data_IF_416775689097
#
_entry.id   IF_416775689097
#
_cell.length_a   1.000
_cell.length_b   1.000
_cell.length_c   1.000
_cell.angle_alpha   90.00
_cell.angle_beta   90.00
_cell.angle_gamma   90.00
#
_symmetry.space_group_name_H-M   'P 1'
#
loop_
_entity.id
_entity.type
_entity.pdbx_description
1 polymer ?
#
# COMPACT_ATOMS: atom_id res chain seq x y z
N UNK A 1 4.19 12.76 39.38
CA UNK A 1 2.99 12.69 39.88
C UNK A 1 2.02 13.37 39.25
N UNK A 2 2.13 15.00 38.76
CA UNK A 2 0.95 16.12 38.86
C UNK A 2 1.11 15.81 36.74
N UNK A 3 2.02 15.20 36.53
CA UNK A 3 2.30 15.28 35.02
C UNK A 3 1.02 14.38 34.34
N UNK A 4 0.78 13.14 35.45
CA UNK A 4 0.21 11.70 34.79
C UNK A 4 -1.23 12.10 34.84
N UNK A 5 -1.46 12.63 35.77
CA UNK A 5 -2.80 12.95 36.29
C UNK A 5 -3.29 14.11 35.31
N UNK A 6 -2.78 15.00 34.56
CA UNK A 6 -2.82 15.68 33.57
C UNK A 6 -3.12 15.17 32.51
N UNK A 7 -2.31 14.28 31.99
CA UNK A 7 -2.37 13.54 30.66
C UNK A 7 -3.51 12.65 30.73
N UNK A 8 -4.19 11.67 31.91
CA UNK A 8 -5.30 10.74 31.81
C UNK A 8 -6.52 11.72 31.62
N UNK A 9 -6.43 12.82 32.06
CA UNK A 9 -8.00 13.69 31.92
C UNK A 9 -8.25 14.31 31.12
N UNK A 10 -7.53 14.71 29.86
CA UNK A 10 -7.42 15.67 28.77
C UNK A 10 -7.12 15.04 27.29
N UNK A 11 -6.48 13.64 27.73
CA UNK A 11 -6.16 13.07 26.14
C UNK A 11 -7.48 11.96 26.52
N UNK A 12 -8.91 11.92 25.90
CA UNK A 12 -9.32 10.63 26.04
C UNK A 12 -8.97 9.48 24.90
N UNK A 13 -9.50 8.72 25.98
CA UNK A 13 -8.62 7.39 24.88
C UNK A 13 -9.67 7.55 23.69
N UNK A 14 -8.74 7.16 22.51
CA UNK A 14 -9.69 6.33 21.07
C UNK A 14 -10.73 5.49 21.87
N UNK A 15 -12.13 5.80 21.54
CA UNK A 15 -13.34 4.84 21.41
C UNK A 15 -13.21 3.81 20.29
N UNK A 16 -12.33 3.02 20.72
CA UNK A 16 -12.89 1.64 19.92
C UNK A 16 -13.36 0.84 20.73
N UNK A 17 -15.12 1.46 19.94
CA UNK A 17 -16.31 0.44 20.22
C UNK A 17 -16.76 0.07 19.27
N UNK A 18 -16.08 -0.99 18.91
CA UNK A 18 -16.32 -2.18 17.69
C UNK A 18 -16.86 -3.66 18.90
N UNK A 19 -17.87 -3.13 19.64
CA UNK A 19 -17.79 -4.25 19.95
C UNK A 19 -17.97 -5.42 19.40
N UNK A 20 -16.98 -7.01 18.92
CA UNK A 20 -17.32 -7.85 18.64
C UNK A 20 -17.47 -8.55 19.68
N UNK A 21 -19.02 -8.94 19.45
CA UNK A 21 -20.03 -9.87 20.45
C UNK A 21 -19.01 -11.58 19.91
N UNK A 22 -18.82 -11.95 20.51
CA UNK A 22 -18.78 -13.63 21.21
C UNK A 22 -16.90 -13.74 20.33
N UNK A 23 -17.17 -14.46 21.65
CA UNK A 23 -15.38 -15.28 21.49
C UNK A 23 -14.21 -14.24 21.71
N UNK A 24 -12.50 -14.15 22.22
CA UNK A 24 -11.66 -13.25 21.41
C UNK A 24 -11.21 -14.42 20.73
N UNK A 25 -11.59 -14.16 18.90
CA UNK A 25 -11.46 -14.48 18.09
C UNK A 25 -9.69 -14.15 17.77
N UNK A 26 -9.13 -15.03 17.96
CA UNK A 26 -7.52 -14.96 17.36
C UNK A 26 -7.44 -14.04 16.74
N UNK A 27 -6.29 -13.01 16.80
CA UNK A 27 -5.84 -12.17 15.57
C UNK A 27 -5.73 -12.67 14.98
N UNK A 28 -5.56 -12.63 12.97
CA UNK A 28 -5.71 -13.37 12.46
C UNK A 28 -3.95 -12.87 12.28
N UNK A 29 -3.12 -14.62 11.22
CA UNK A 29 -1.84 -14.58 11.17
C UNK A 29 -2.00 -13.95 10.05
N UNK A 30 -0.55 -12.85 9.81
CA UNK A 30 -0.56 -12.18 8.46
C UNK A 30 0.89 -12.74 8.15
N UNK A 31 1.30 -12.85 6.71
CA UNK A 31 2.67 -12.63 5.93
C UNK A 31 2.35 -12.11 5.00
N UNK A 32 3.13 -11.16 4.77
CA UNK A 32 3.47 -10.22 3.66
C UNK A 32 4.44 -11.16 3.23
N UNK A 33 4.14 -11.22 1.65
CA UNK A 33 4.97 -11.88 0.36
C UNK A 33 5.92 -10.76 -0.37
N UNK A 34 7.09 -10.00 -0.79
CA UNK A 34 7.71 -9.41 -1.84
C UNK A 34 9.28 -9.94 -1.98
N UNK A 35 9.62 -9.25 -2.58
CA UNK A 35 11.04 -8.95 -3.20
C UNK A 35 11.59 -7.77 -2.27
N UNK A 36 12.82 -8.18 -1.85
CA UNK A 36 13.27 -7.47 -0.78
C UNK A 36 13.58 -5.72 -1.27
N UNK A 37 12.64 -5.24 -1.60
CA UNK A 37 12.54 -3.36 -2.08
C UNK A 37 11.21 -3.31 -1.68
N UNK A 38 11.07 -1.59 -1.27
CA UNK A 38 9.86 -0.95 -1.54
C UNK A 38 9.21 -1.51 -2.15
N UNK A 39 8.75 -1.25 -3.08
CA UNK A 39 8.14 -1.30 -4.77
C UNK A 39 6.20 -1.25 -4.32
N UNK A 40 6.12 -2.22 -4.67
CA UNK A 40 4.26 -2.37 -4.61
C UNK A 40 3.66 -3.28 -3.46
N UNK A 41 4.79 -3.37 -1.94
CA UNK A 41 4.33 -3.55 -0.21
C UNK A 41 4.31 -2.56 -0.08
N UNK A 42 5.11 -1.48 -0.19
CA UNK A 42 5.19 -0.99 1.00
C UNK A 42 4.18 0.08 1.46
N UNK A 43 3.35 0.18 0.40
CA UNK A 43 1.56 0.22 0.93
C UNK A 43 0.96 -0.35 1.84
N UNK A 44 0.81 -1.48 2.11
CA UNK A 44 0.95 -2.66 2.86
C UNK A 44 1.49 -2.58 3.75
N UNK A 45 3.00 -2.43 4.08
CA UNK A 45 4.09 -1.92 5.29
C UNK A 45 3.41 -0.92 6.19
N UNK A 46 3.76 -0.26 5.52
CA UNK A 46 2.58 1.06 5.80
C UNK A 46 1.11 0.95 6.81
N UNK A 47 0.70 0.50 5.89
CA UNK A 47 -0.51 -0.43 6.94
C UNK A 47 -0.77 -0.81 8.36
N UNK A 48 0.12 -2.13 7.82
CA UNK A 48 0.89 -2.93 8.87
C UNK A 48 1.46 -1.51 10.37
N UNK A 49 1.97 -0.65 9.55
CA UNK A 49 2.80 0.02 10.64
C UNK A 49 1.59 1.28 11.45
N UNK A 50 0.95 1.52 11.00
CA UNK A 50 0.17 2.77 11.22
C UNK A 50 -0.53 2.20 11.66
N UNK A 51 -1.59 0.57 11.86
CA UNK A 51 -2.42 -0.16 12.75
C UNK A 51 -1.40 -0.40 14.19
N UNK A 52 -0.38 -0.77 13.76
CA UNK A 52 0.40 -1.28 14.95
C UNK A 52 0.49 -2.83 15.03
N UNK A 53 -0.15 -3.72 13.59
CA UNK A 53 -0.54 -4.84 13.52
C UNK A 53 0.88 -5.40 13.17
N UNK A 54 0.90 -6.28 14.09
CA UNK A 54 2.10 -7.69 13.77
C UNK A 54 2.21 -8.44 12.45
N UNK A 55 2.93 -8.70 11.47
CA UNK A 55 2.74 -9.41 10.44
C UNK A 55 4.46 -10.22 10.04
N UNK A 56 4.52 -11.19 9.68
CA UNK A 56 5.61 -11.64 8.89
C UNK A 56 6.12 -11.07 7.55
N UNK A 57 7.33 -10.08 7.52
CA UNK A 57 7.93 -9.20 5.88
C UNK A 57 8.96 -10.28 5.85
N UNK A 58 8.21 -11.25 4.75
CA UNK A 58 8.90 -12.39 4.14
C UNK A 58 9.29 -11.73 2.60
N UNK A 59 10.68 -11.59 2.17
CA UNK A 59 11.89 -10.99 1.31
C UNK A 59 12.07 -12.01 0.50
N UNK A 60 12.11 -11.81 -0.65
CA UNK A 60 12.39 -13.00 -1.59
C UNK A 60 13.54 -12.43 -2.47
N UNK A 61 14.94 -12.66 -2.01
CA UNK A 61 16.47 -11.96 -2.20
C UNK A 61 16.11 -12.10 -4.04
N UNK A 62 16.89 -10.88 -4.45
CA UNK A 62 17.06 -10.53 -5.80
C UNK A 62 18.56 -10.30 -5.72
N UNK A 63 19.18 -10.19 -7.35
CA UNK A 63 20.27 -9.73 -7.75
C UNK A 63 20.22 -9.15 -9.22
N UNK A 64 21.31 -8.38 -9.54
CA UNK A 64 21.29 -8.52 -11.05
C UNK A 64 22.65 -8.86 -11.19
N UNK A 65 22.93 -9.20 -12.28
CA UNK A 65 23.83 -9.48 -13.18
C UNK A 65 25.25 -8.37 -13.72
N UNK A 66 24.39 -7.23 -13.82
CA UNK A 66 24.52 -6.17 -14.15
C UNK A 66 23.50 -5.05 -13.47
N UNK A 67 24.25 -4.11 -12.66
CA UNK A 67 23.48 -2.80 -12.07
C UNK A 67 22.57 -2.31 -13.18
N UNK A 68 21.78 -2.11 -12.70
CA UNK A 68 20.21 -1.48 -13.13
C UNK A 68 19.84 -1.99 -14.51
N UNK A 69 20.14 -3.16 -15.22
CA UNK A 69 19.83 -4.05 -15.82
C UNK A 69 19.15 -5.11 -15.50
N UNK A 70 17.35 -4.73 -15.57
CA UNK A 70 17.01 -5.24 -15.38
C UNK A 70 16.54 -6.72 -16.16
N UNK A 71 17.21 -6.92 -17.38
CA UNK A 71 17.02 -8.14 -17.79
C UNK A 71 17.65 -9.43 -17.33
N UNK A 72 19.02 -8.80 -16.12
CA UNK A 72 19.76 -9.74 -15.88
C UNK A 72 19.06 -9.78 -14.27
N UNK A 73 17.76 -9.68 -13.87
CA UNK A 73 17.82 -10.31 -12.84
C UNK A 73 17.80 -11.67 -12.42
N UNK A 74 18.35 -11.81 -11.32
CA UNK A 74 18.43 -13.16 -10.71
C UNK A 74 17.49 -13.28 -9.17
N UNK A 75 16.86 -14.22 -8.83
CA UNK A 75 15.50 -14.37 -7.89
C UNK A 75 15.51 -15.95 -7.78
N UNK A 76 16.40 -16.52 -7.65
CA UNK A 76 16.43 -18.43 -7.49
C UNK A 76 15.19 -18.72 -6.64
N UNK A 77 15.09 -18.17 -5.43
CA UNK A 77 13.73 -18.77 -4.64
C UNK A 77 12.43 -18.31 -5.24
N UNK A 78 12.48 -17.32 -5.54
CA UNK A 78 11.14 -16.86 -6.34
C UNK A 78 11.04 -17.88 -7.53
N UNK A 79 12.00 -17.85 -8.27
CA UNK A 79 11.83 -18.73 -9.55
C UNK A 79 11.50 -20.16 -9.08
N UNK A 80 12.27 -20.90 -8.20
CA UNK A 80 11.78 -22.43 -7.69
C UNK A 80 10.16 -22.36 -7.06
N UNK A 81 9.78 -21.67 -6.57
CA UNK A 81 8.21 -21.37 -5.67
C UNK A 81 7.45 -21.12 -7.02
N UNK A 82 7.78 -20.23 -8.02
CA UNK A 82 6.83 -20.32 -9.23
C UNK A 82 6.85 -21.73 -9.81
N UNK A 83 8.22 -22.28 -10.23
CA UNK A 83 7.87 -23.51 -10.95
C UNK A 83 7.66 -24.57 -10.01
N UNK A 84 7.45 -24.38 -8.89
CA UNK A 84 6.73 -25.71 -7.92
C UNK A 84 5.22 -25.40 -8.09
N UNK A 85 4.53 -24.30 -8.30
CA UNK A 85 3.45 -23.81 -8.40
C UNK A 85 2.97 -23.21 -7.01
N UNK A 86 3.67 -23.01 -6.52
CA UNK A 86 3.11 -21.96 -5.12
C UNK A 86 2.85 -21.06 -4.96
N UNK A 87 2.85 -20.14 -5.97
CA UNK A 87 2.15 -19.02 -6.30
C UNK A 87 1.04 -19.05 -7.21
N UNK A 88 0.46 -19.90 -7.67
CA UNK A 88 -0.39 -20.07 -8.42
C UNK A 88 -2.03 -19.42 -7.80
N UNK A 89 -2.17 -19.13 -6.75
CA UNK A 89 -3.08 -19.00 -5.83
C UNK A 89 -2.68 -16.77 -5.95
N UNK A 90 -1.81 -17.02 -6.20
CA UNK A 90 -1.64 -15.33 -5.90
C UNK A 90 -1.51 -14.72 -7.82
N UNK A 91 -1.69 -15.45 -8.73
CA UNK A 91 -1.59 -15.33 -10.10
C UNK A 91 -0.31 -15.69 -10.78
N UNK A 92 0.54 -16.44 -9.93
CA UNK A 92 2.25 -16.74 -10.11
C UNK A 92 3.21 -14.97 -9.89
N UNK A 93 2.75 -14.28 -9.17
CA UNK A 93 3.07 -13.00 -8.85
C UNK A 93 3.45 -12.71 -7.82
N UNK A 94 4.12 -11.66 -7.31
CA UNK A 94 4.31 -11.37 -6.23
C UNK A 94 4.29 -9.43 -6.44
N UNK A 95 3.63 -8.56 -5.14
CA UNK A 95 3.20 -9.09 -3.78
C UNK A 95 1.98 -9.99 -3.76
N UNK A 96 1.84 -11.12 -2.47
CA UNK A 96 0.95 -11.75 -2.21
C UNK A 96 0.95 -11.30 -0.34
N UNK A 97 -0.91 -11.63 0.03
CA UNK A 97 -0.98 -11.61 1.11
C UNK A 97 -1.28 -12.72 1.91
N UNK A 98 -0.88 -13.67 2.61
CA UNK A 98 -1.27 -15.16 3.33
C UNK A 98 -2.20 -14.43 4.42
N UNK A 99 -3.38 -14.67 4.81
CA UNK A 99 -4.33 -14.51 5.87
C UNK A 99 -4.89 -15.95 6.27
N UNK A 100 -4.38 -16.31 7.79
CA UNK A 100 -4.56 -17.82 7.92
C UNK A 100 -4.33 -18.42 7.13
N UNK A 101 -3.36 -18.60 6.18
CA UNK A 101 -3.20 -19.45 5.22
C UNK A 101 -4.25 -19.27 4.06
N UNK A 102 -4.67 -18.17 3.64
CA UNK A 102 -5.39 -18.16 2.42
C UNK A 102 -4.78 -17.11 1.37
N UNK A 103 -4.19 -17.16 0.55
CA UNK A 103 -3.29 -16.50 -0.25
C UNK A 103 -4.34 -15.20 -0.99
N UNK A 104 -4.06 -13.99 -0.93
CA UNK A 104 -4.43 -12.66 -2.02
C UNK A 104 -3.63 -12.04 -2.51
N UNK A 105 -3.68 -12.29 -3.53
CA UNK A 105 -2.49 -11.61 -5.07
C UNK A 105 -3.28 -9.92 -5.05
N UNK A 106 -2.21 -9.19 -6.02
CA UNK A 106 -2.42 -7.92 -6.50
C UNK A 106 -2.52 -7.03 -5.56
N UNK A 107 -1.06 -6.19 -5.35
CA UNK A 107 -1.00 -5.10 -4.46
C UNK A 107 -2.21 -4.30 -3.69
N UNK A 108 -3.37 -3.61 -4.87
CA UNK A 108 -4.08 -2.84 -4.95
C UNK A 108 -5.60 -3.94 -3.88
N UNK A 109 -5.28 -5.21 -4.30
CA UNK A 109 -6.66 -5.85 -3.51
C UNK A 109 -6.19 -5.90 -1.92
N UNK A 110 -5.11 -6.28 -2.15
CA UNK A 110 -3.96 -6.38 -0.33
C UNK A 110 -4.35 -5.14 0.03
N UNK A 111 -3.95 -4.00 -0.52
CA UNK A 111 -3.70 -2.69 0.27
C UNK A 111 -5.36 -2.33 0.79
N UNK A 112 -6.37 -3.00 -0.32
CA UNK A 112 -8.03 -2.64 0.31
C UNK A 112 -8.95 -3.38 1.64
N UNK A 113 -7.93 -4.76 1.47
CA UNK A 113 -8.33 -6.07 2.29
C UNK A 113 -7.67 -5.61 4.10
N UNK A 114 -6.19 -4.95 3.90
CA UNK A 114 -5.99 -4.59 4.87
C UNK A 114 -6.03 -3.04 5.82
N UNK A 115 -6.72 -2.30 4.66
CA UNK A 115 -7.41 -1.32 5.21
C UNK A 115 -8.65 -1.37 5.89
N UNK A 116 -9.60 -2.22 5.25
CA UNK A 116 -10.75 -2.81 6.08
C UNK A 116 -10.63 -3.08 7.01
N UNK A 117 -10.03 -4.47 7.07
CA UNK A 117 -9.26 -5.44 8.38
C UNK A 117 -8.99 -4.57 9.40
N UNK A 118 -8.12 -3.17 9.35
CA UNK A 118 -7.45 -2.14 10.02
C UNK A 118 -7.95 -1.03 10.31
N UNK A 119 -9.11 -0.96 10.02
CA UNK A 119 -10.06 0.36 10.20
C UNK A 119 -9.71 1.48 10.04
N UNK A 120 -9.17 1.60 8.62
CA UNK A 120 -8.40 2.86 7.67
C UNK A 120 -9.00 3.26 6.32
N UNK A 121 -10.55 2.13 6.44
CA UNK A 121 -11.16 2.60 5.32
C UNK A 121 -12.47 3.87 6.08
N UNK A 122 -12.61 4.50 6.71
CA UNK A 122 -13.68 5.61 6.82
C UNK A 122 -14.83 4.53 8.03
N UNK A 123 -15.62 5.44 8.42
CA UNK A 123 -16.71 4.75 8.88
C UNK A 123 -17.92 4.53 8.19
N UNK A 124 -18.58 5.10 6.99
CA UNK A 124 -18.71 4.67 6.23
C UNK A 124 -18.74 4.06 4.84
N UNK A 125 -19.64 3.22 3.93
CA UNK A 125 -19.19 2.79 2.99
C UNK A 125 -19.21 3.82 1.53
N UNK A 126 -19.51 5.11 2.30
CA UNK A 126 -19.01 6.31 1.05
C UNK A 126 -17.63 6.84 1.54
N UNK A 127 -17.11 7.05 2.98
CA UNK A 127 -16.39 7.29 3.17
C UNK A 127 -15.04 6.71 2.58
N UNK A 128 -15.48 4.94 2.72
CA UNK A 128 -14.61 3.99 2.04
C UNK A 128 -14.41 3.93 0.55
N UNK A 129 -15.53 4.55 -0.21
CA UNK A 129 -15.10 4.88 -1.50
C UNK A 129 -14.46 6.12 -1.92
N UNK A 130 -14.71 6.72 -1.26
CA UNK A 130 -13.25 8.20 -1.00
C UNK A 130 -12.39 8.01 -1.05
N UNK A 131 -12.08 7.17 -0.04
CA UNK A 131 -10.63 6.81 0.07
C UNK A 131 -9.99 5.53 -1.35
N UNK A 132 -11.13 4.69 -1.65
CA UNK A 132 -11.07 4.11 -2.86
C UNK A 132 -10.55 4.96 -3.90
N UNK A 133 -11.88 5.99 -4.30
CA UNK A 133 -11.30 7.18 -5.38
C UNK A 133 -10.04 7.33 -5.23
N UNK A 134 -9.43 8.26 -4.12
CA UNK A 134 -8.06 8.79 -4.08
C UNK A 134 -6.95 7.65 -4.28
N UNK A 135 -7.19 6.73 -3.51
CA UNK A 135 -6.19 5.64 -4.27
C UNK A 135 -6.13 5.23 -5.83
N UNK A 136 -7.04 5.18 -6.31
CA UNK A 136 -7.32 4.84 -7.74
C UNK A 136 -6.61 6.30 -8.67
N UNK A 137 -7.11 7.07 -7.89
CA UNK A 137 -6.56 8.73 -8.73
C UNK A 137 -5.12 8.71 -8.70
N UNK A 138 -4.06 8.20 -7.81
CA UNK A 138 -3.08 8.12 -7.48
C UNK A 138 -2.81 7.35 -8.66
N UNK A 139 -2.92 6.31 -8.50
CA UNK A 139 -2.40 5.16 -9.93
C UNK A 139 -2.89 6.04 -11.24
N UNK A 140 -3.67 6.57 -11.54
CA UNK A 140 -4.06 7.44 -12.88
C UNK A 140 -2.39 8.22 -13.09
N UNK A 141 -2.55 9.05 -11.75
CA UNK A 141 -0.73 10.54 -11.94
C UNK A 141 0.07 9.16 -11.85
N UNK A 142 0.31 7.66 -11.55
CA UNK A 142 1.50 7.38 -11.82
C UNK A 142 1.65 6.77 -12.97
N UNK A 143 0.79 5.97 -13.22
CA UNK A 143 0.42 5.48 -14.79
C UNK A 143 0.67 6.59 -15.56
N UNK A 144 0.01 7.52 -15.99
CA UNK A 144 0.25 8.79 -16.77
C UNK A 144 1.85 9.40 -16.41
N UNK A 145 2.18 9.08 -15.20
CA UNK A 145 4.14 9.84 -15.05
C UNK A 145 4.60 8.70 -15.63
N UNK A 146 4.24 7.16 -15.59
CA UNK A 146 4.96 6.59 -16.55
C UNK A 146 5.16 6.49 -17.69
N UNK A 147 4.26 6.67 -18.63
CA UNK A 147 4.14 7.30 -19.89
C UNK A 147 5.37 8.28 -20.50
N UNK A 148 5.11 9.30 -19.36
CA UNK A 148 6.04 10.58 -19.71
C UNK A 148 7.53 10.14 -19.67
N UNK A 149 7.78 9.69 -18.26
CA UNK A 149 8.95 8.77 -18.42
C UNK A 149 9.47 7.81 -19.60
N UNK A 150 8.49 6.87 -19.97
CA UNK A 150 9.13 6.13 -21.00
C UNK A 150 9.06 6.50 -22.60
N UNK A 151 9.30 7.91 -22.38
CA UNK A 151 9.06 8.38 -24.08
C UNK A 151 10.83 7.97 -24.18
N UNK A 152 11.25 7.74 -25.61
CA UNK A 152 12.31 7.44 -25.79
C UNK A 152 13.33 8.72 -26.22
N UNK A 153 12.89 9.29 -27.23
CA UNK A 153 13.45 10.94 -27.22
C UNK A 153 13.66 11.65 -26.48
N UNK A 154 14.89 11.89 -26.37
CA UNK A 154 15.55 12.70 -25.42
C UNK A 154 15.18 13.97 -25.23
N UNK A 155 14.55 15.18 -25.90
CA UNK A 155 14.18 15.83 -26.26
C UNK A 155 13.02 16.29 -26.21
N UNK A 156 11.91 15.41 -26.50
CA UNK A 156 10.76 15.36 -26.28
C UNK A 156 10.50 14.73 -24.68
N UNK A 157 10.93 13.66 -23.98
CA UNK A 157 10.88 13.44 -22.68
C UNK A 157 11.88 14.75 -21.68
N UNK A 158 12.16 15.34 -22.40
CA UNK A 158 13.00 16.62 -21.62
C UNK A 158 11.63 17.74 -21.51
N UNK A 159 11.28 18.07 -22.17
CA UNK A 159 10.09 19.06 -22.83
C UNK A 159 8.67 18.20 -22.45
N UNK A 160 8.53 16.96 -22.24
CA UNK A 160 6.98 16.20 -21.30
C UNK A 160 7.44 16.05 -19.93
N UNK A 161 8.60 15.83 -19.74
CA UNK A 161 9.00 15.84 -17.91
C UNK A 161 8.69 17.07 -17.35
N UNK A 162 9.54 18.22 -18.09
CA UNK A 162 8.97 19.89 -17.65
C UNK A 162 7.27 20.24 -17.77
N UNK A 163 6.67 20.17 -19.18
CA UNK A 163 5.26 20.16 -18.74
C UNK A 163 4.83 19.24 -17.50
N UNK A 164 5.35 17.53 -17.71
CA UNK A 164 4.56 17.18 -16.11
C UNK A 164 4.43 18.06 -14.69
N UNK A 165 5.65 18.30 -14.58
CA UNK A 165 6.27 18.60 -13.21
C UNK A 165 5.44 20.30 -13.19
N UNK A 166 5.66 21.08 -14.34
CA UNK A 166 4.77 22.66 -13.95
C UNK A 166 3.37 22.61 -14.41
N UNK A 167 3.03 21.78 -15.01
CA UNK A 167 1.36 21.93 -15.02
C UNK A 167 0.57 20.59 -14.77
N UNK A 168 1.14 19.36 -15.48
CA UNK A 168 0.03 17.92 -15.25
C UNK A 168 -0.28 17.70 -13.69
N UNK A 169 1.39 17.37 -12.86
CA UNK A 169 1.19 16.82 -11.37
C UNK A 169 0.32 18.05 -10.73
N UNK A 170 0.85 19.47 -10.53
CA UNK A 170 -0.12 20.39 -9.74
C UNK A 170 -1.50 20.59 -10.15
N UNK A 171 -2.33 20.08 -11.25
CA UNK A 171 -3.51 20.30 -11.98
C UNK A 171 -4.14 19.10 -10.93
N UNK A 172 -3.29 17.57 -11.43
CA UNK A 172 -4.06 16.47 -10.22
C UNK A 172 -4.03 16.83 -8.91
N UNK A 173 -2.84 16.98 -8.13
CA UNK A 173 -2.74 17.28 -6.56
C UNK A 173 -3.88 18.35 -6.39
N UNK A 174 -4.05 19.85 -6.86
CA UNK A 174 -5.12 20.26 -6.84
C UNK A 174 -6.22 20.10 -6.86
N UNK A 175 -6.60 18.66 -7.66
CA UNK A 175 -7.62 18.62 -8.23
C UNK A 175 -8.37 17.18 -6.51
N UNK A 176 -7.25 16.69 -6.13
CA UNK A 176 -7.14 15.56 -5.60
C UNK A 176 -7.69 16.43 -3.90
N UNK A 177 -6.43 17.39 -3.87
CA UNK A 177 -7.02 18.34 -2.24
C UNK A 177 -8.58 18.70 -2.70
N UNK A 178 -9.07 19.50 -3.61
CA UNK A 178 -10.59 19.66 -3.64
C UNK A 178 -11.58 18.64 -3.70
N UNK A 179 -10.92 17.17 -4.04
CA UNK A 179 -11.87 16.77 -3.15
C UNK A 179 -12.06 15.67 -1.84
N UNK A 180 -11.26 16.12 -1.22
CA UNK A 180 -11.15 15.87 0.12
C UNK A 180 -12.09 17.01 0.76
N UNK A 181 -12.98 16.35 1.64
CA UNK A 181 -13.76 16.76 2.66
C UNK A 181 -13.17 17.46 4.09
N UNK A 182 -13.75 19.09 4.30
CA UNK A 182 -13.34 19.21 5.54
C UNK A 182 -13.41 18.41 6.67
N UNK A 183 -12.18 17.85 6.70
CA UNK A 183 -11.90 17.10 8.31
C UNK A 183 -12.28 17.89 9.76
N UNK A 184 -12.82 16.96 10.45
CA UNK A 184 -12.58 17.41 11.93
C UNK A 184 -11.16 16.49 12.33
N UNK A 185 -10.42 15.87 11.94
CA UNK A 185 -9.45 14.64 11.99
C UNK A 185 -7.86 15.70 11.96
N UNK A 186 -6.90 14.93 12.97
CA UNK A 186 -5.31 15.73 12.37
C UNK A 186 -4.50 14.98 11.36
N UNK A 187 -5.32 14.63 10.57
CA UNK A 187 -5.25 13.87 8.90
C UNK A 187 -6.37 14.58 8.04
#
# INVERSE_FOLDING_TARGET
FWLKFWLERHLGEPSLSRQRSGAAAAMPSYKLVYFDIRGLAEVSRFLFAVARTPYEDYRFSFSFGTPGDFSTIKRPEFDEAKAKGELDASLGKVPYLEVDGVMIGQSKAIERYLARELGLMGSSPVEAAQVDQLAETVRDVKDAYQKVRGIKDADEKKAAMDKWFSEDLPAWVKLAEKSLLAGTGPF
#
